data_IF_546075960159
#
_entry.id   IF_546075960159
#
_cell.length_a   1.000
_cell.length_b   1.000
_cell.length_c   1.000
_cell.angle_alpha   90.00
_cell.angle_beta   90.00
_cell.angle_gamma   90.00
#
_symmetry.space_group_name_H-M   'P 1'
#
loop_
_entity.id
_entity.type
_entity.pdbx_description
1 polymer ?
#
# COMPACT_ATOMS: atom_id res chain seq x y z
N UNK A 1 54.97 -50.91 23.82
CA UNK A 1 55.58 -49.67 25.17
C UNK A 1 55.36 -48.28 24.37
N UNK A 2 55.09 -47.74 25.23
CA UNK A 2 54.98 -46.11 24.94
C UNK A 2 53.72 -45.79 24.07
N UNK A 3 52.90 -45.08 24.44
CA UNK A 3 52.61 -43.81 25.57
C UNK A 3 51.45 -42.85 24.75
N UNK A 4 50.95 -42.37 25.03
CA UNK A 4 50.09 -41.35 24.44
C UNK A 4 48.72 -41.25 25.33
N UNK A 5 48.77 -39.93 26.55
CA UNK A 5 47.25 -39.76 27.08
C UNK A 5 46.75 -38.60 26.49
N UNK A 6 45.51 -38.65 26.78
CA UNK A 6 44.68 -37.25 27.50
C UNK A 6 44.22 -36.35 26.20
N UNK A 7 42.97 -36.19 25.75
CA UNK A 7 41.92 -35.64 26.20
C UNK A 7 40.45 -35.93 26.74
N UNK A 8 40.00 -35.52 27.90
CA UNK A 8 38.74 -35.16 28.44
C UNK A 8 37.22 -35.10 27.38
N UNK A 9 36.41 -35.87 27.63
CA UNK A 9 35.59 -35.87 28.82
C UNK A 9 34.61 -34.93 29.07
N UNK A 10 33.18 -34.97 28.95
CA UNK A 10 32.22 -34.35 29.45
C UNK A 10 31.70 -32.97 28.75
N UNK A 11 30.38 -33.24 28.23
CA UNK A 11 28.87 -33.22 28.84
C UNK A 11 28.78 -31.85 28.53
N UNK A 12 27.15 -31.38 28.25
CA UNK A 12 25.77 -30.15 28.25
C UNK A 12 26.24 -29.78 26.75
N UNK A 13 25.41 -29.82 25.95
CA UNK A 13 23.93 -29.59 26.52
C UNK A 13 23.23 -28.26 25.98
N UNK A 14 23.04 -28.56 24.47
CA UNK A 14 21.99 -27.15 24.13
C UNK A 14 20.58 -28.08 23.44
N UNK A 15 20.04 -28.30 23.71
CA UNK A 15 18.36 -28.03 23.29
C UNK A 15 18.25 -26.67 23.29
N UNK A 16 18.54 -26.18 21.88
CA UNK A 16 17.43 -24.89 21.44
C UNK A 16 17.02 -25.24 19.98
N UNK A 17 15.83 -25.34 19.54
CA UNK A 17 15.22 -24.32 20.31
C UNK A 17 14.05 -24.44 19.29
N UNK A 18 12.57 -25.15 19.19
CA UNK A 18 12.13 -25.27 17.89
C UNK A 18 11.15 -23.36 18.10
N UNK A 19 11.53 -23.10 17.15
CA UNK A 19 10.85 -21.57 16.70
C UNK A 19 10.06 -21.83 15.90
N UNK A 20 8.96 -22.59 16.42
CA UNK A 20 7.39 -22.21 16.22
C UNK A 20 7.31 -21.22 16.03
N UNK A 21 7.56 -20.36 14.82
CA UNK A 21 6.54 -18.66 14.36
C UNK A 21 6.03 -19.01 13.92
N UNK A 22 4.36 -19.71 14.30
CA UNK A 22 2.86 -19.46 14.59
C UNK A 22 3.32 -17.68 14.37
N UNK A 23 3.36 -17.44 13.43
CA UNK A 23 3.19 -16.16 12.99
C UNK A 23 1.76 -16.47 12.35
N UNK A 24 0.77 -15.44 13.48
CA UNK A 24 -0.92 -15.39 13.10
C UNK A 24 -0.44 -14.85 11.66
N UNK A 25 -1.08 -15.80 10.61
CA UNK A 25 -1.81 -15.28 9.91
C UNK A 25 -2.77 -14.60 9.81
N UNK A 26 -2.58 -13.81 9.69
CA UNK A 26 -3.20 -12.41 9.51
C UNK A 26 -2.66 -11.54 8.34
N UNK A 27 -2.23 -12.18 7.20
CA UNK A 27 -1.84 -11.33 5.70
C UNK A 27 -2.16 -10.42 5.61
N UNK A 28 -1.73 -8.96 4.89
CA UNK A 28 -2.86 -7.97 4.54
C UNK A 28 -4.49 -8.30 3.74
N UNK A 29 -5.50 -7.80 4.67
CA UNK A 29 -6.51 -7.88 3.99
C UNK A 29 -6.68 -7.90 2.69
N UNK A 30 -7.14 -9.04 2.05
CA UNK A 30 -7.45 -8.62 0.25
C UNK A 30 -8.72 -7.62 0.28
N UNK A 31 -8.59 -6.66 -0.20
CA UNK A 31 -9.34 -5.59 -0.34
C UNK A 31 -10.92 -5.90 -1.18
N UNK A 32 -11.79 -5.48 -0.26
CA UNK A 32 -13.03 -5.24 -1.25
C UNK A 32 -13.51 -4.93 -2.34
N UNK A 33 -13.54 -5.66 -3.45
CA UNK A 33 -13.30 -4.73 -4.94
C UNK A 33 -14.76 -3.96 -4.90
N UNK A 34 -15.95 -4.47 -4.72
CA UNK A 34 -16.80 -3.33 -4.88
C UNK A 34 -17.02 -2.11 -3.66
N UNK A 35 -16.15 -2.16 -2.64
CA UNK A 35 -16.11 -0.32 -2.12
C UNK A 35 -15.02 -0.13 -2.57
N UNK A 36 -14.46 1.20 -2.81
CA UNK A 36 -13.84 2.00 -3.12
C UNK A 36 -12.96 2.63 -2.18
N UNK A 37 -13.38 2.38 -0.85
CA UNK A 37 -13.15 2.95 0.53
C UNK A 37 -11.87 1.95 0.55
N UNK A 38 -12.33 0.97 0.66
CA UNK A 38 -11.29 -0.32 1.07
C UNK A 38 -10.17 -0.74 0.01
N UNK A 39 -10.48 -0.50 -1.61
CA UNK A 39 -9.05 -0.38 -2.14
C UNK A 39 -8.47 0.52 -1.84
N UNK A 40 -8.85 1.62 -1.83
CA UNK A 40 -8.11 2.71 -1.41
C UNK A 40 -7.02 2.17 -0.14
N UNK A 41 -7.70 2.33 1.10
CA UNK A 41 -7.16 1.52 2.42
C UNK A 41 -6.30 1.15 1.89
N UNK A 42 -6.40 -0.75 1.20
CA UNK A 42 -5.50 -1.24 0.63
C UNK A 42 -4.04 -0.82 0.12
N UNK A 43 -4.40 0.22 -0.73
CA UNK A 43 -3.12 0.94 -1.73
C UNK A 43 -2.30 1.69 -0.78
N UNK A 44 -3.00 2.70 0.43
CA UNK A 44 -2.33 3.18 1.39
C UNK A 44 -1.33 2.19 2.33
N UNK A 45 -1.70 1.31 2.64
CA UNK A 45 -1.11 0.05 3.37
C UNK A 45 -0.01 -0.38 2.57
N UNK A 46 -0.20 -1.02 1.10
CA UNK A 46 1.38 -1.15 0.14
C UNK A 46 1.52 0.29 0.09
N UNK A 47 1.44 1.31 0.11
CA UNK A 47 1.84 2.18 -0.25
C UNK A 47 3.07 2.32 0.81
N UNK A 48 2.93 3.11 1.82
CA UNK A 48 3.35 2.61 3.28
C UNK A 48 4.20 2.16 3.46
N UNK A 49 4.16 0.32 3.04
CA UNK A 49 4.99 -0.66 2.84
C UNK A 49 6.10 -0.95 2.17
N UNK A 50 5.70 0.15 1.05
CA UNK A 50 6.48 0.30 -0.08
C UNK A 50 6.47 -1.13 -0.92
N UNK A 51 5.50 -1.63 -1.10
CA UNK A 51 5.25 -2.97 -1.45
C UNK A 51 4.12 -2.59 -2.78
N UNK A 52 5.14 -2.87 -3.86
CA UNK A 52 4.75 -2.23 -5.18
C UNK A 52 4.35 -3.61 -5.96
N UNK A 53 4.45 -4.53 -5.78
CA UNK A 53 3.55 -5.77 -6.17
C UNK A 53 2.22 -6.34 -5.12
N UNK A 54 2.17 -5.58 -4.09
CA UNK A 54 0.44 -5.22 -3.55
C UNK A 54 -0.31 -4.06 -4.53
N UNK A 55 0.82 -3.04 -4.67
CA UNK A 55 -0.16 -1.64 -5.99
C UNK A 55 -0.75 -2.33 -6.76
N UNK A 56 0.57 -3.06 -7.57
CA UNK A 56 0.12 -3.62 -8.87
C UNK A 56 -1.41 -4.04 -9.35
N UNK A 57 -2.40 -4.84 -8.15
CA UNK A 57 -3.66 -5.39 -8.90
C UNK A 57 -4.49 -3.95 -8.65
N UNK A 58 -4.37 -2.93 -8.01
CA UNK A 58 -4.76 -2.06 -7.31
C UNK A 58 -5.63 -1.54 -8.57
N UNK A 59 -4.41 -1.03 -9.48
CA UNK A 59 -4.57 0.31 -10.35
C UNK A 59 -5.31 -0.68 -11.59
N UNK A 60 -5.67 0.51 -12.52
CA UNK A 60 -5.87 0.22 -13.94
C UNK A 60 -5.15 -0.45 -14.77
N UNK A 61 -5.33 -1.07 -16.02
CA UNK A 61 -4.31 -1.42 -17.03
C UNK A 61 -3.26 -0.63 -17.62
N UNK A 62 -3.74 1.22 -17.48
CA UNK A 62 -3.13 2.21 -17.93
C UNK A 62 -1.81 2.79 -16.94
N UNK A 63 -2.42 2.88 -15.48
CA UNK A 63 -1.52 2.96 -14.47
C UNK A 63 -0.56 2.09 -13.79
N UNK A 64 -0.45 0.92 -14.58
CA UNK A 64 -0.20 -0.94 -14.10
C UNK A 64 1.37 -0.24 -14.73
N UNK A 65 1.90 0.56 -15.49
CA UNK A 65 3.16 0.90 -16.59
C UNK A 65 3.59 1.08 -15.86
N UNK A 66 3.97 2.51 -14.69
CA UNK A 66 4.77 2.71 -14.17
C UNK A 66 5.18 2.36 -12.25
N UNK A 67 4.66 1.33 -12.56
CA UNK A 67 4.73 0.27 -11.38
C UNK A 67 5.35 -0.65 -11.80
N UNK A 68 4.99 -1.36 -12.96
CA UNK A 68 5.90 -2.37 -13.29
C UNK A 68 7.28 -1.90 -13.74
N UNK A 69 7.73 -0.22 -14.19
CA UNK A 69 8.59 -0.11 -14.84
C UNK A 69 9.42 0.47 -13.35
N UNK A 70 9.09 0.73 -12.02
CA UNK A 70 9.46 0.67 -10.77
C UNK A 70 9.80 -0.50 -10.40
N UNK A 71 9.29 -1.79 -10.63
CA UNK A 71 9.49 -3.17 -10.21
C UNK A 71 10.43 -3.51 -10.65
N UNK A 72 10.89 -3.24 -12.50
CA UNK A 72 11.78 -3.63 -13.08
C UNK A 72 13.07 -2.56 -12.61
N UNK A 73 12.72 -1.41 -12.75
CA UNK A 73 14.19 -0.82 -11.96
C UNK A 73 14.71 -1.16 -10.58
N UNK A 74 14.03 -1.11 -9.82
CA UNK A 74 14.29 -1.89 -7.87
C UNK A 74 14.18 -0.74 -7.47
N UNK A 75 14.55 -0.94 -5.89
CA UNK A 75 14.90 0.57 -5.20
C UNK A 75 15.62 1.17 -5.18
N UNK A 76 15.62 2.47 -5.47
CA UNK A 76 16.65 3.35 -6.04
C UNK A 76 16.36 4.13 -7.55
N UNK A 77 15.48 3.43 -8.20
CA UNK A 77 15.84 3.93 -9.68
C UNK A 77 14.54 5.39 -9.56
N UNK A 78 14.53 5.97 -10.49
CA UNK A 78 13.49 7.02 -11.08
C UNK A 78 12.67 6.90 -11.00
N UNK A 79 11.88 6.05 -11.50
CA UNK A 79 10.81 5.56 -11.37
C UNK A 79 10.28 4.85 -10.01
N UNK A 80 10.98 4.33 -9.29
CA UNK A 80 10.53 4.27 -7.68
C UNK A 80 10.61 5.41 -7.07
N UNK A 81 11.50 6.08 -7.01
CA UNK A 81 11.65 7.39 -6.13
C UNK A 81 10.63 8.59 -6.50
N UNK A 82 10.18 8.28 -8.10
CA UNK A 82 8.85 8.87 -8.70
C UNK A 82 7.60 8.58 -7.32
N UNK A 83 7.55 7.35 -7.66
CA UNK A 83 6.44 6.83 -7.07
C UNK A 83 6.73 7.19 -5.42
N UNK A 84 7.46 6.93 -4.94
CA UNK A 84 7.29 7.29 -3.50
C UNK A 84 8.38 8.30 -3.14
N UNK A 85 8.10 9.37 -3.80
CA UNK A 85 8.34 11.07 -3.43
C UNK A 85 8.46 11.46 -1.99
N UNK A 86 9.20 12.03 -1.41
CA UNK A 86 9.00 12.22 -0.02
C UNK A 86 8.04 12.94 0.13
N UNK A 87 7.68 13.65 -0.15
CA UNK A 87 5.94 14.76 0.29
C UNK A 87 5.23 13.92 0.62
N UNK A 88 4.98 12.83 -0.65
CA UNK A 88 4.01 11.80 -1.05
C UNK A 88 3.60 10.74 0.48
N UNK A 89 4.83 10.24 0.57
CA UNK A 89 5.33 9.54 1.66
C UNK A 89 5.55 9.63 3.27
N UNK A 90 5.70 11.35 2.92
CA UNK A 90 5.22 11.94 4.55
C UNK A 90 3.74 12.22 4.80
N UNK A 91 3.13 12.78 3.57
CA UNK A 91 1.44 13.11 3.96
C UNK A 91 1.36 11.72 3.88
N UNK A 92 1.04 10.41 3.60
CA UNK A 92 0.32 9.44 3.98
C UNK A 92 0.71 8.71 4.84
N UNK A 93 2.50 8.87 5.60
CA UNK A 93 2.37 8.44 6.74
C UNK A 93 2.01 8.96 7.93
N UNK A 94 2.16 10.26 7.67
CA UNK A 94 1.17 11.38 8.89
C UNK A 94 -0.22 11.17 9.27
N UNK A 95 -1.15 10.31 8.22
CA UNK A 95 -2.56 10.46 8.39
C UNK A 95 -2.79 9.12 8.67
N UNK A 96 -1.40 8.27 9.05
CA UNK A 96 -1.82 6.77 9.60
C UNK A 96 -2.76 5.91 8.53
N UNK A 97 -3.24 6.25 7.49
CA UNK A 97 -3.92 4.98 7.05
C UNK A 97 -5.26 5.56 6.72
N UNK A 98 -5.66 6.88 7.40
CA UNK A 98 -6.73 7.51 7.01
C UNK A 98 -7.26 7.62 5.69
N UNK A 99 -8.44 7.41 5.59
CA UNK A 99 -9.47 7.45 4.39
C UNK A 99 -10.41 7.87 4.62
N UNK A 100 -11.35 9.13 3.48
CA UNK A 100 -12.08 9.57 3.73
C UNK A 100 -12.81 9.88 2.23
N UNK A 101 -14.16 9.63 2.66
CA UNK A 101 -15.30 9.64 1.59
C UNK A 101 -15.89 8.27 1.63
N UNK A 102 -16.27 7.79 -0.09
CA UNK A 102 -16.02 8.31 -1.40
C UNK A 102 -17.03 9.56 -1.07
N UNK A 103 -16.51 10.12 -2.24
CA UNK A 103 -17.25 10.87 -2.71
C UNK A 103 -16.94 11.10 -4.39
N UNK A 104 -18.17 11.69 -5.27
CA UNK A 104 -18.28 11.63 -6.92
C UNK A 104 -18.17 12.48 -7.75
N UNK A 105 -17.83 11.92 -8.41
CA UNK A 105 -17.72 12.82 -9.92
C UNK A 105 -18.07 12.11 -11.18
N UNK A 106 -19.33 12.48 -11.80
CA UNK A 106 -19.95 11.27 -11.96
C UNK A 106 -20.07 10.13 -11.74
N UNK A 107 -19.28 9.17 -12.26
CA UNK A 107 -19.38 7.73 -11.70
C UNK A 107 -17.91 7.30 -10.95
N UNK A 108 -17.11 8.49 -11.18
CA UNK A 108 -15.79 7.72 -10.57
C UNK A 108 -15.82 7.96 -8.63
N UNK A 109 -15.16 7.55 -8.05
CA UNK A 109 -15.11 7.22 -6.68
C UNK A 109 -13.76 8.36 -6.76
N UNK A 110 -14.11 9.36 -5.77
CA UNK A 110 -12.36 10.27 -5.48
C UNK A 110 -12.82 10.26 -3.53
N UNK A 111 -11.53 9.10 -3.27
CA UNK A 111 -11.60 9.11 -1.77
C UNK A 111 -10.43 10.33 -1.55
N UNK A 112 -10.07 10.61 -0.27
CA UNK A 112 -9.31 11.67 0.17
C UNK A 112 -8.33 10.52 1.05
N UNK A 113 -7.33 11.17 0.81
CA UNK A 113 -5.94 9.95 1.98
C UNK A 113 -5.25 10.53 2.72
N UNK A 114 -5.37 12.15 2.46
CA UNK A 114 -4.41 13.33 3.53
C UNK A 114 -4.75 14.52 3.09
N UNK A 115 -4.17 15.37 3.73
CA UNK A 115 -4.58 16.76 3.65
C UNK A 115 -2.96 17.66 3.60
N UNK A 116 -2.06 18.32 2.82
CA UNK A 116 -0.77 18.88 2.61
C UNK A 116 -1.07 19.89 3.68
N UNK A 117 0.20 20.58 3.70
CA UNK A 117 0.38 22.07 4.52
C UNK A 117 -0.18 22.98 3.73
N UNK A 118 -0.81 22.97 3.00
CA UNK A 118 -1.18 24.35 1.97
C UNK A 118 -2.58 24.34 2.11
N UNK A 119 -3.19 22.97 2.91
CA UNK A 119 -4.90 22.54 3.34
C UNK A 119 -5.33 21.93 1.88
N UNK A 120 -4.64 21.56 0.87
CA UNK A 120 -4.60 21.09 -0.41
C UNK A 120 -5.49 19.19 -0.21
N UNK A 121 -6.14 18.66 -0.61
CA UNK A 121 -6.95 17.57 -0.37
C UNK A 121 -5.72 16.42 -1.92
N UNK A 122 -5.63 15.29 -0.82
CA UNK A 122 -4.59 14.57 -1.71
C UNK A 122 -5.70 13.33 -1.93
N UNK A 123 -6.09 13.14 -3.03
CA UNK A 123 -7.03 12.07 -3.41
C UNK A 123 -6.43 10.64 -4.38
N UNK A 124 -7.23 9.80 -4.50
CA UNK A 124 -7.12 8.55 -5.26
C UNK A 124 -8.39 8.42 -5.62
N UNK A 125 -8.72 8.00 -7.08
CA UNK A 125 -9.57 8.59 -7.71
C UNK A 125 -9.44 7.16 -8.52
N UNK A 126 -10.94 6.36 -7.97
CA UNK A 126 -11.34 4.92 -8.85
C UNK A 126 -12.56 5.20 -9.48
N UNK A 127 -12.47 4.21 -11.27
CA UNK A 127 -13.13 3.82 -11.84
C UNK A 127 -13.95 2.32 -11.76
N UNK A 128 -15.20 2.12 -11.70
CA UNK A 128 -15.85 0.86 -11.99
C UNK A 128 -15.64 0.35 -13.32
N UNK A 129 -15.24 -1.21 -13.45
CA UNK A 129 -15.40 -1.74 -14.70
C UNK A 129 -16.61 -2.13 -14.82
N UNK A 130 -16.86 -3.25 -15.92
CA UNK A 130 -17.79 -4.04 -16.13
C UNK A 130 -18.44 -5.15 -15.65
N UNK A 131 -17.47 -5.52 -14.59
CA UNK A 131 -17.62 -6.67 -13.59
C UNK A 131 -18.14 -5.91 -12.24
N UNK A 132 -18.27 -4.48 -11.88
CA UNK A 132 -18.53 -3.84 -11.16
C UNK A 132 -17.62 -3.75 -10.09
N UNK A 133 -16.35 -3.72 -10.61
CA UNK A 133 -14.92 -3.87 -9.43
C UNK A 133 -14.28 -2.39 -10.05
N UNK A 134 -13.81 -1.92 -8.44
CA UNK A 134 -13.28 -0.54 -8.56
C UNK A 134 -11.55 -0.64 -8.70
N UNK A 135 -11.41 0.12 -9.72
CA UNK A 135 -9.76 0.18 -9.87
C UNK A 135 -9.28 1.98 -9.74
N UNK A 136 -8.00 1.59 -9.19
CA UNK A 136 -7.10 3.20 -8.99
C UNK A 136 -6.79 3.77 -10.66
N UNK A 137 -7.48 4.30 -11.16
CA UNK A 137 -6.70 5.65 -12.20
C UNK A 137 -6.44 6.55 -12.28
N UNK A 138 -6.28 7.46 -11.03
CA UNK A 138 -5.39 8.53 -10.96
C UNK A 138 -5.15 8.23 -9.91
N UNK A 139 -4.29 9.76 -9.37
CA UNK A 139 -3.91 10.23 -7.88
C UNK A 139 -4.06 12.11 -8.08
N UNK A 140 -4.78 12.55 -7.36
CA UNK A 140 -5.24 13.77 -8.00
C UNK A 140 -5.15 14.82 -6.67
N UNK A 141 -4.86 15.68 -6.66
CA UNK A 141 -4.88 17.46 -5.52
C UNK A 141 -5.87 18.16 -5.96
N UNK A 142 -6.50 18.33 -5.03
CA UNK A 142 -7.58 19.52 -5.08
C UNK A 142 -8.03 20.26 -3.63
N UNK A 143 -8.31 21.79 -4.05
CA UNK A 143 -8.75 22.39 -2.91
C UNK A 143 -9.64 21.67 -1.92
N UNK A 144 -9.96 21.95 -0.75
CA UNK A 144 -11.09 21.63 0.28
C UNK A 144 -11.94 21.83 -0.24
N UNK A 145 -12.85 23.14 -0.77
CA UNK A 145 -13.79 23.48 -1.00
C UNK A 145 -14.44 22.90 -1.93
N UNK A 146 -13.34 22.19 -3.30
CA UNK A 146 -13.51 21.11 -4.71
C UNK A 146 -13.82 19.67 -3.70
N UNK A 147 -13.15 19.38 -2.78
CA UNK A 147 -13.83 18.33 -2.62
C UNK A 147 -14.72 17.71 -2.03
N UNK A 148 -15.11 18.97 -0.98
CA UNK A 148 -16.51 19.04 -0.56
C UNK A 148 -17.55 19.59 -1.16
N UNK A 149 -17.63 19.75 -2.74
CA UNK A 149 -18.58 20.28 -3.37
C UNK A 149 -18.94 19.05 -4.10
N UNK A 150 -17.93 18.08 -4.33
CA UNK A 150 -18.35 16.75 -4.96
C UNK A 150 -19.37 16.01 -4.14
N UNK A 151 -20.34 15.14 -5.07
CA UNK A 151 -21.48 14.83 -4.73
C UNK A 151 -21.04 13.40 -3.54
N UNK A 152 -22.45 12.89 -2.92
CA UNK A 152 -22.44 11.87 -1.82
C UNK A 152 -22.52 10.73 -2.31
N UNK A 153 -23.48 10.90 -3.77
CA UNK A 153 -23.69 9.44 -4.73
C UNK A 153 -23.53 9.65 -5.86
N UNK A 154 -23.13 8.87 -6.28
CA UNK A 154 -22.73 9.15 -7.77
C UNK A 154 -23.62 9.21 -8.87
N UNK A 155 -23.66 10.34 -9.78
CA UNK A 155 -24.93 10.00 -10.93
C UNK A 155 -25.11 8.66 -11.73
N UNK A 156 -26.60 8.86 -11.92
CA UNK A 156 -27.20 7.84 -12.53
C UNK A 156 -26.76 7.91 -13.97
#
# INVERSE_FOLDING_TARGET
MAGGLSASLRKLGFLLGALLLAACGGGPMTPDRKDPVSVTRAFVEAFNARDLQRMLPLHDQVNIDAIAAALAGGVGSPEYEAIFAPGMVELLAKEAGKVEGPRYDRRDAVVKVGTDETGDVYTVILSKDEQEEWSIVAHSRMSKPQYEALAAEPKK
#
